data_IF_380782934599
#
_entry.id   IF_380782934599
#
_cell.length_a   1.000
_cell.length_b   1.000
_cell.length_c   1.000
_cell.angle_alpha   90.00
_cell.angle_beta   90.00
_cell.angle_gamma   90.00
#
_symmetry.space_group_name_H-M   'P 1'
#
loop_
_entity.id
_entity.type
_entity.pdbx_description
1 polymer ?
#
# COMPACT_ATOMS: atom_id res chain seq x y z
N UNK A 1 -25.31 -12.44 9.97
CA UNK A 1 -24.22 -13.57 9.36
C UNK A 1 -24.02 -13.17 7.79
N UNK A 2 -24.73 -11.97 7.69
CA UNK A 2 -24.89 -11.57 5.97
C UNK A 2 -23.71 -10.95 5.62
N UNK A 3 -22.54 -10.61 6.19
CA UNK A 3 -21.31 -9.67 5.71
C UNK A 3 -20.14 -10.41 5.19
N UNK A 4 -19.94 -11.73 5.58
CA UNK A 4 -19.18 -12.78 5.03
C UNK A 4 -18.26 -12.53 3.83
N UNK A 5 -19.51 -12.83 2.51
CA UNK A 5 -19.26 -12.48 1.10
C UNK A 5 -18.32 -11.47 0.79
N UNK A 6 -18.45 -10.51 1.19
CA UNK A 6 -17.85 -9.09 0.69
C UNK A 6 -16.12 -8.96 1.63
N UNK A 7 -16.29 -9.62 2.95
CA UNK A 7 -14.80 -9.59 3.11
C UNK A 7 -14.22 -10.09 2.39
N UNK A 8 -14.58 -11.34 1.35
CA UNK A 8 -13.77 -12.22 0.49
C UNK A 8 -13.33 -11.61 -0.83
N UNK A 9 -14.22 -10.41 -1.24
CA UNK A 9 -13.60 -9.96 -2.25
C UNK A 9 -12.28 -9.42 -2.37
N UNK A 10 -11.84 -8.47 -1.17
CA UNK A 10 -9.99 -7.46 -1.69
C UNK A 10 -9.00 -8.95 -1.60
N UNK A 11 -9.57 -9.82 -0.79
CA UNK A 11 -8.16 -10.88 -1.00
C UNK A 11 -8.37 -11.68 -2.13
N UNK A 12 -9.39 -12.10 -2.75
CA UNK A 12 -9.44 -12.04 -4.44
C UNK A 12 -8.37 -11.08 -4.82
N UNK A 13 -9.11 -9.84 -5.29
CA UNK A 13 -8.31 -8.89 -6.05
C UNK A 13 -6.54 -8.83 -5.68
N UNK A 14 -6.52 -9.17 -4.68
CA UNK A 14 -5.14 -9.10 -4.21
C UNK A 14 -4.20 -10.28 -4.47
N UNK A 15 -5.15 -11.57 -4.23
CA UNK A 15 -4.50 -12.89 -4.74
C UNK A 15 -4.31 -12.70 -6.48
N UNK A 16 -5.23 -12.37 -6.82
CA UNK A 16 -5.41 -11.84 -8.44
C UNK A 16 -4.12 -10.81 -9.13
N UNK A 17 -4.11 -9.82 -8.35
CA UNK A 17 -2.32 -9.06 -8.65
C UNK A 17 -1.29 -9.65 -8.22
N UNK A 18 -1.22 -10.69 -7.04
CA UNK A 18 -0.03 -11.33 -6.73
C UNK A 18 0.46 -12.66 -8.05
N UNK A 19 -0.58 -12.85 -8.35
CA UNK A 19 -0.65 -13.98 -9.36
C UNK A 19 0.13 -13.48 -10.59
N UNK A 20 -0.91 -12.37 -11.05
CA UNK A 20 -0.37 -11.20 -12.22
C UNK A 20 1.60 -10.75 -12.39
N UNK A 21 1.81 -10.58 -10.74
CA UNK A 21 3.07 -10.27 -10.36
C UNK A 21 4.31 -11.44 -10.95
N UNK A 22 3.62 -12.32 -10.40
CA UNK A 22 4.21 -13.87 -11.00
C UNK A 22 4.55 -13.91 -12.39
N UNK A 23 2.74 -14.13 -12.90
CA UNK A 23 3.31 -14.12 -14.40
C UNK A 23 4.14 -13.18 -15.39
N UNK A 24 4.26 -12.19 -14.68
CA UNK A 24 4.93 -10.78 -15.54
C UNK A 24 6.31 -10.66 -14.70
N UNK A 25 6.67 -11.00 -14.05
CA UNK A 25 8.29 -11.00 -13.27
C UNK A 25 9.05 -11.00 -14.17
N UNK A 26 9.27 -11.83 -15.41
CA UNK A 26 10.36 -11.30 -16.70
C UNK A 26 10.05 -10.11 -17.17
N UNK A 27 9.33 -9.06 -16.60
CA UNK A 27 9.22 -7.83 -17.39
C UNK A 27 10.23 -6.85 -16.48
N UNK A 28 10.17 -7.17 -15.16
CA UNK A 28 10.13 -6.16 -13.94
C UNK A 28 11.43 -6.35 -12.95
N UNK A 29 11.91 -8.03 -12.84
CA UNK A 29 12.77 -8.73 -12.69
C UNK A 29 14.04 -8.07 -11.93
N UNK A 30 14.50 -7.45 -13.49
CA UNK A 30 15.53 -6.69 -12.83
C UNK A 30 15.72 -4.98 -12.30
N UNK A 31 14.45 -4.44 -11.70
CA UNK A 31 14.25 -3.71 -11.28
C UNK A 31 13.96 -3.20 -9.87
N UNK A 32 13.90 -2.44 -9.46
CA UNK A 32 13.17 -2.44 -7.96
C UNK A 32 12.15 -3.18 -7.84
N UNK A 33 11.09 -2.75 -8.45
CA UNK A 33 9.81 -3.16 -8.88
C UNK A 33 9.52 -4.96 -7.93
N UNK A 34 11.03 -5.74 -8.75
CA UNK A 34 10.51 -6.80 -8.33
C UNK A 34 10.06 -7.06 -6.50
N UNK A 35 10.65 -6.12 -5.83
CA UNK A 35 10.43 -6.48 -4.06
C UNK A 35 8.77 -6.47 -4.38
N UNK A 36 7.96 -5.85 -4.96
CA UNK A 36 6.39 -5.69 -5.00
C UNK A 36 5.65 -7.02 -5.13
N UNK A 37 6.84 -7.73 -5.77
CA UNK A 37 6.12 -9.47 -5.76
C UNK A 37 6.28 -10.32 -4.42
N UNK A 38 7.39 -9.98 -3.90
CA UNK A 38 7.30 -10.89 -2.32
C UNK A 38 6.63 -9.98 -1.80
N UNK A 39 6.18 -8.38 -1.43
CA UNK A 39 5.38 -7.28 -1.12
C UNK A 39 4.00 -8.30 -1.06
N UNK A 40 3.56 -8.60 -2.14
CA UNK A 40 2.00 -8.89 -2.68
C UNK A 40 1.75 -10.49 -1.78
N UNK A 41 2.76 -11.29 -2.30
CA UNK A 41 2.50 -12.65 -1.38
C UNK A 41 2.52 -12.39 0.20
N UNK A 42 3.22 -11.39 0.39
CA UNK A 42 3.19 -11.02 2.16
C UNK A 42 2.15 -10.63 2.68
N UNK A 43 1.90 -9.57 1.78
CA UNK A 43 0.39 -9.11 2.20
C UNK A 43 -0.35 -10.46 2.52
N UNK A 44 -0.70 -11.26 1.45
CA UNK A 44 -1.67 -11.90 1.20
C UNK A 44 -1.86 -13.19 2.06
N UNK A 45 -0.34 -13.83 2.61
CA UNK A 45 0.01 -14.19 4.00
C UNK A 45 -0.70 -13.40 5.22
N UNK A 46 -0.71 -12.43 5.19
CA UNK A 46 -0.82 -11.41 6.55
C UNK A 46 -2.92 -11.62 6.68
N UNK A 47 -2.97 -11.74 5.42
CA UNK A 47 -4.55 -11.54 5.43
C UNK A 47 -5.11 -13.03 5.24
N UNK A 48 -4.67 -13.72 4.94
CA UNK A 48 -4.75 -15.28 5.29
C UNK A 48 -4.85 -15.69 6.94
N UNK A 49 -3.66 -15.26 7.73
CA UNK A 49 -3.50 -15.17 8.89
C UNK A 49 -4.32 -14.55 9.79
N UNK A 50 -4.92 -13.38 9.31
CA UNK A 50 -5.52 -11.96 9.96
C UNK A 50 -6.98 -12.86 10.13
N UNK A 51 -7.75 -13.81 8.79
CA UNK A 51 -8.91 -14.24 8.49
C UNK A 51 -8.94 -15.42 9.40
N UNK A 52 -7.63 -16.13 9.67
CA UNK A 52 -7.39 -17.34 10.28
C UNK A 52 -7.63 -16.85 11.95
N UNK A 53 -7.15 -16.39 11.61
CA UNK A 53 -7.12 -15.98 13.46
C UNK A 53 -8.88 -15.19 14.22
N UNK A 54 -9.14 -14.77 12.92
CA UNK A 54 -10.31 -13.76 13.50
C UNK A 54 -11.46 -14.80 13.28
N UNK A 55 -11.71 -15.46 12.31
CA UNK A 55 -12.61 -16.47 11.81
C UNK A 55 -12.84 -18.00 12.23
N UNK A 56 -11.57 -18.26 12.49
CA UNK A 56 -11.38 -19.90 13.11
C UNK A 56 -10.93 -20.05 14.19
N UNK A 57 -9.74 -19.19 14.90
CA UNK A 57 -9.48 -19.16 15.74
C UNK A 57 -9.75 -18.33 17.12
N UNK A 58 -10.75 -17.64 16.74
CA UNK A 58 -11.36 -15.90 17.00
C UNK A 58 -10.65 -15.27 18.51
N UNK A 59 -9.17 -14.87 17.82
CA UNK A 59 -8.26 -14.32 18.06
C UNK A 59 -8.32 -12.91 17.66
N UNK A 60 -8.54 -12.16 18.30
CA UNK A 60 -8.17 -10.68 18.18
C UNK A 60 -6.81 -10.35 17.28
N UNK A 61 -6.88 -10.05 16.50
CA UNK A 61 -5.81 -9.45 15.32
C UNK A 61 -5.30 -8.12 14.73
N UNK A 62 -5.29 -7.29 15.73
CA UNK A 62 -5.03 -5.84 15.57
C UNK A 62 -3.51 -6.00 15.64
N UNK A 63 -2.48 -6.85 16.70
CA UNK A 63 -1.29 -6.69 16.73
C UNK A 63 -0.85 -7.38 15.74
N UNK A 64 -1.35 -8.09 14.54
CA UNK A 64 -1.06 -8.60 13.48
C UNK A 64 -0.94 -7.06 12.33
N UNK A 65 -1.81 -6.51 12.25
CA UNK A 65 -1.67 -5.79 11.52
C UNK A 65 -1.40 -4.44 12.10
N UNK A 66 -0.96 -4.13 13.34
CA UNK A 66 -0.35 -3.12 14.10
C UNK A 66 1.08 -3.57 13.40
N UNK A 67 1.65 -4.51 13.19
CA UNK A 67 2.93 -4.62 12.67
C UNK A 67 2.65 -4.82 11.98
N UNK A 68 1.74 -5.45 10.15
CA UNK A 68 1.60 -5.03 9.14
C UNK A 68 1.63 -3.60 8.71
N UNK A 69 1.05 -2.78 8.99
CA UNK A 69 1.29 -1.45 9.10
C UNK A 69 2.63 -0.97 9.08
N UNK A 70 3.37 -1.23 10.14
CA UNK A 70 4.98 -0.67 10.42
C UNK A 70 5.91 -1.32 8.87
N UNK A 71 5.25 -2.20 8.52
CA UNK A 71 6.33 -3.06 7.69
C UNK A 71 6.02 -2.72 6.32
N UNK A 72 4.76 -2.47 5.82
CA UNK A 72 4.26 -2.09 4.40
C UNK A 72 4.71 -0.68 4.40
N UNK A 73 4.48 0.27 5.17
CA UNK A 73 5.35 1.65 4.85
C UNK A 73 6.56 1.55 5.10
N UNK A 74 7.33 0.85 5.96
CA UNK A 74 8.73 0.72 5.50
C UNK A 74 9.29 0.57 4.32
N UNK A 75 8.48 -0.52 4.01
CA UNK A 75 8.70 -1.00 2.52
C UNK A 75 8.35 -0.16 1.44
N UNK A 76 7.28 0.68 1.75
CA UNK A 76 6.70 1.98 0.74
C UNK A 76 8.34 3.08 0.54
N UNK A 77 8.47 3.59 1.87
CA UNK A 77 9.77 4.13 2.00
C UNK A 77 10.59 4.06 1.13
N UNK A 78 11.36 2.52 1.57
CA UNK A 78 12.68 2.09 0.76
C UNK A 78 12.54 2.33 -0.77
N UNK A 79 10.64 1.47 -1.21
CA UNK A 79 11.26 1.41 -2.47
C UNK A 79 10.85 2.92 -3.44
N UNK A 80 10.00 4.25 -2.46
CA UNK A 80 10.27 5.66 -2.62
C UNK A 80 11.55 5.82 -3.23
N UNK A 81 12.71 5.58 -1.93
CA UNK A 81 13.86 6.14 -1.59
C UNK A 81 14.62 5.74 -3.05
N UNK A 82 14.45 4.14 -3.62
CA UNK A 82 14.93 3.93 -4.49
C UNK A 82 14.71 4.36 -5.94
N UNK A 83 13.91 4.70 -6.42
CA UNK A 83 12.81 5.49 -7.59
C UNK A 83 13.30 6.83 -8.24
N UNK A 84 12.99 7.46 -6.52
CA UNK A 84 13.48 8.75 -6.59
C UNK A 84 14.87 8.99 -7.16
N UNK A 85 15.26 9.65 -8.20
CA UNK A 85 16.74 10.36 -8.58
C UNK A 85 17.52 11.05 -7.86
N UNK A 86 16.37 12.43 -7.44
CA UNK A 86 16.60 13.33 -6.94
C UNK A 86 17.57 13.29 -5.04
N UNK A 87 18.74 13.64 -4.93
CA UNK A 87 18.79 13.67 -3.21
C UNK A 87 18.37 14.19 -2.67
N UNK A 88 17.98 15.48 -3.62
CA UNK A 88 16.94 15.94 -1.84
C UNK A 88 15.48 15.38 -1.92
N UNK A 89 15.15 14.75 -2.58
CA UNK A 89 13.74 13.61 -2.14
C UNK A 89 13.97 12.48 -1.84
N UNK A 90 15.31 11.88 -1.56
CA UNK A 90 15.78 10.94 -1.06
C UNK A 90 16.19 11.05 0.49
N UNK A 91 16.88 12.64 0.69
CA UNK A 91 16.77 12.96 1.57
C UNK A 91 15.39 12.99 2.33
N UNK A 92 14.48 13.74 1.61
CA UNK A 92 13.11 13.81 2.31
C UNK A 92 12.23 12.37 2.91
N UNK A 93 12.75 11.63 1.59
CA UNK A 93 12.28 9.95 2.02
C UNK A 93 12.67 9.82 3.51
N UNK A 94 13.97 9.59 3.84
CA UNK A 94 14.54 9.29 4.95
C UNK A 94 14.05 10.39 6.13
N UNK A 95 13.67 11.57 5.94
CA UNK A 95 13.15 12.53 7.11
C UNK A 95 11.64 11.80 7.61
N UNK A 96 10.95 11.69 6.77
CA UNK A 96 9.15 10.90 6.52
C UNK A 96 9.40 9.71 7.24
N UNK A 97 10.12 8.68 6.64
CA UNK A 97 10.24 7.66 7.30
C UNK A 97 10.94 7.65 9.04
N UNK A 98 12.00 8.77 8.99
CA UNK A 98 12.04 8.73 10.69
C UNK A 98 11.16 9.21 11.54
N UNK A 99 10.44 10.55 10.67
CA UNK A 99 8.94 10.95 11.45
C UNK A 99 8.17 9.74 12.03
N UNK A 100 8.05 8.82 10.83
CA UNK A 100 7.10 7.21 10.81
C UNK A 100 7.39 6.37 12.02
N UNK A 101 8.54 6.38 11.78
CA UNK A 101 9.29 5.37 13.30
C UNK A 101 9.29 6.09 14.47
N UNK A 102 9.40 7.54 14.53
CA UNK A 102 9.03 8.22 15.84
C UNK A 102 7.73 8.14 16.23
N UNK A 103 6.62 7.92 15.56
CA UNK A 103 5.02 8.02 15.61
C UNK A 103 4.77 6.36 15.73
N UNK A 104 5.53 5.82 15.20
CA UNK A 104 5.04 4.13 15.27
C UNK A 104 5.92 3.70 16.91
N UNK A 105 6.85 3.96 16.76
CA UNK A 105 7.53 3.88 18.63
C UNK A 105 6.48 4.33 19.71
N UNK A 106 6.49 5.81 19.44
CA UNK A 106 5.58 6.31 20.41
C UNK A 106 3.80 5.55 21.03
N UNK A 107 3.75 5.09 19.36
CA UNK A 107 2.40 4.37 19.43
C UNK A 107 2.49 2.65 19.94
N UNK A 108 3.48 2.44 19.83
CA UNK A 108 3.90 1.09 20.33
C UNK A 108 4.01 1.17 21.81
N UNK A 109 4.25 1.88 22.47
CA UNK A 109 4.80 2.35 24.04
C UNK A 109 3.21 2.71 24.73
N UNK A 110 2.62 3.88 23.84
CA UNK A 110 1.33 4.44 24.59
C UNK A 110 -0.36 3.91 23.86
N UNK A 111 0.08 3.14 23.17
CA UNK A 111 -1.70 2.66 22.12
C UNK A 111 -1.71 1.61 23.15
N UNK A 112 -3.21 1.21 22.81
CA UNK A 112 -3.48 -0.03 23.33
C UNK A 112 -3.26 -0.83 22.01
N UNK A 113 -2.74 -2.28 22.10
CA UNK A 113 -2.80 -3.42 21.47
C UNK A 113 -3.95 -4.30 20.82
N UNK A 114 -5.07 -3.24 21.34
CA UNK A 114 -6.56 -4.01 21.29
C UNK A 114 -7.45 -3.31 19.97
N UNK A 115 -6.20 -2.05 20.21
CA UNK A 115 -6.95 -1.21 18.84
C UNK A 115 -6.19 -0.84 17.84
N UNK A 116 -6.61 -0.42 16.47
CA UNK A 116 -5.73 0.13 15.31
C UNK A 116 -4.65 1.17 15.81
N UNK A 117 -3.46 1.48 15.51
CA UNK A 117 -2.33 2.43 15.94
C UNK A 117 -3.07 3.36 14.71
N UNK A 118 -3.91 4.58 14.84
CA UNK A 118 -4.22 5.72 13.91
C UNK A 118 -3.47 6.49 13.75
N UNK A 119 -2.50 6.58 14.74
CA UNK A 119 -1.60 8.01 14.22
C UNK A 119 -0.54 7.32 13.71
N UNK A 120 -0.11 6.09 13.57
CA UNK A 120 1.10 5.21 12.95
C UNK A 120 0.32 5.52 11.73
N UNK A 121 -0.88 4.86 11.55
CA UNK A 121 -1.22 4.72 9.84
C UNK A 121 -1.40 6.19 9.54
N UNK A 122 -2.08 7.22 9.61
CA UNK A 122 -1.93 8.25 9.35
C UNK A 122 -0.47 9.25 8.82
N UNK A 123 0.32 9.21 9.94
CA UNK A 123 1.49 9.49 9.68
C UNK A 123 2.30 8.84 8.03
N UNK A 124 2.14 7.32 8.48
CA UNK A 124 2.11 6.53 7.15
C UNK A 124 1.66 6.96 5.97
N UNK A 125 0.59 6.77 5.77
CA UNK A 125 -0.23 7.09 4.67
C UNK A 125 0.02 8.66 3.79
N UNK A 126 0.32 9.69 4.92
CA UNK A 126 0.48 10.98 4.54
C UNK A 126 1.95 11.05 3.64
N UNK A 127 2.69 10.45 4.09
CA UNK A 127 4.32 10.26 3.87
C UNK A 127 4.08 9.54 2.76
N UNK A 128 3.50 8.92 2.35
CA UNK A 128 3.39 8.26 1.27
C UNK A 128 2.49 8.47 -0.04
N UNK A 129 1.79 9.63 0.82
CA UNK A 129 1.07 10.49 -0.35
C UNK A 129 1.97 11.65 -0.81
N UNK A 130 2.72 11.88 -0.10
CA UNK A 130 3.56 12.84 -0.11
C UNK A 130 5.06 12.64 -1.43
N UNK A 131 5.36 11.36 -1.27
CA UNK A 131 6.19 10.49 -1.98
C UNK A 131 5.49 10.38 -3.24
N UNK A 132 4.34 10.15 -3.63
CA UNK A 132 3.66 9.89 -4.68
C UNK A 132 3.59 10.87 -5.57
N UNK A 133 3.39 12.20 -5.03
CA UNK A 133 3.48 13.60 -5.54
C UNK A 133 5.26 13.58 -6.23
N UNK A 134 5.91 13.30 -5.48
CA UNK A 134 7.32 13.82 -5.69
C UNK A 134 7.93 12.67 -6.85
N UNK A 135 7.44 11.36 -6.52
CA UNK A 135 7.87 10.80 -7.73
C UNK A 135 6.83 10.97 -9.23
N UNK A 136 5.51 12.32 -8.88
CA UNK A 136 4.47 12.25 -10.13
C UNK A 136 5.22 13.42 -10.72
N UNK A 137 5.88 14.27 -9.96
CA UNK A 137 6.38 15.62 -10.39
C UNK A 137 8.23 15.08 -10.95
N UNK A 138 8.41 14.02 -10.50
CA UNK A 138 9.76 13.12 -11.45
C UNK A 138 9.52 13.26 -12.77
N UNK A 139 8.19 11.80 -12.87
CA UNK A 139 8.12 11.49 -14.17
C UNK A 139 7.57 12.88 -14.90
N UNK A 140 6.89 13.97 -14.24
CA UNK A 140 6.37 14.91 -15.53
C UNK A 140 7.58 15.69 -16.22
N UNK A 141 8.29 15.60 -15.36
CA UNK A 141 9.93 16.49 -15.78
C UNK A 141 10.69 15.72 -16.27
N UNK A 142 10.59 14.82 -16.95
CA UNK A 142 11.53 13.70 -17.56
C UNK A 142 10.86 13.60 -19.21
N UNK A 143 12.09 13.53 -19.67
CA UNK A 143 11.73 13.22 -21.26
C UNK A 143 10.92 11.78 -21.63
N UNK A 144 10.45 11.04 -21.08
CA UNK A 144 9.82 9.47 -20.48
C UNK A 144 7.96 10.19 -20.27
N UNK A 145 7.75 11.43 -20.33
CA UNK A 145 6.28 11.49 -19.75
C UNK A 145 5.61 10.78 -21.10
N UNK A 146 5.66 10.63 -22.09
CA UNK A 146 5.19 10.08 -23.09
C UNK A 146 4.44 8.13 -23.08
N UNK A 147 5.59 7.91 -22.46
CA UNK A 147 6.17 6.25 -21.94
C UNK A 147 5.92 5.83 -20.59
N UNK A 148 5.00 6.83 -19.66
CA UNK A 148 5.19 6.25 -18.56
C UNK A 148 4.16 5.21 -17.79
N UNK A 149 2.79 5.24 -18.85
CA UNK A 149 2.27 3.99 -18.96
C UNK A 149 2.67 2.62 -18.89
N UNK A 150 3.87 2.67 -19.69
CA UNK A 150 4.83 1.28 -19.28
C UNK A 150 5.78 1.08 -18.02
N UNK A 151 5.87 2.32 -17.62
CA UNK A 151 6.59 1.91 -16.15
C UNK A 151 5.85 1.29 -15.59
N UNK A 152 6.34 0.55 -14.47
CA UNK A 152 5.86 -0.21 -13.57
C UNK A 152 5.35 0.63 -12.23
N UNK A 153 6.54 1.57 -11.88
CA UNK A 153 6.40 2.51 -10.76
C UNK A 153 5.08 3.76 -10.68
N UNK A 154 4.63 4.07 -12.05
CA UNK A 154 3.85 4.85 -12.15
C UNK A 154 2.78 4.31 -12.30
N UNK A 155 2.48 3.47 -12.21
CA UNK A 155 0.86 2.31 -12.05
C UNK A 155 0.73 2.04 -10.05
N UNK A 156 2.01 1.86 -10.18
CA UNK A 156 2.22 1.59 -8.29
C UNK A 156 1.86 2.93 -7.30
N UNK A 157 2.32 3.90 -8.00
CA UNK A 157 2.31 5.45 -7.00
C UNK A 157 0.96 6.07 -7.54
N UNK A 158 0.29 5.56 -8.62
CA UNK A 158 -0.93 6.15 -8.92
C UNK A 158 -2.22 5.23 -7.81
N UNK A 159 -1.60 3.78 -7.72
CA UNK A 159 -2.60 2.93 -6.97
C UNK A 159 -2.26 3.66 -5.85
N UNK A 160 -1.25 3.66 -5.05
CA UNK A 160 -1.22 4.64 -3.67
C UNK A 160 -1.39 6.19 -3.51
N UNK A 161 -2.02 6.61 -4.60
CA UNK A 161 -2.58 8.34 -4.27
C UNK A 161 -3.48 7.75 -3.98
N UNK A 162 -4.41 6.96 -4.87
CA UNK A 162 -6.13 6.98 -5.09
C UNK A 162 -5.91 6.36 -3.87
N UNK A 163 -5.58 5.16 -3.48
CA UNK A 163 -5.72 4.58 -2.30
C UNK A 163 -5.79 5.65 -0.81
N UNK A 164 -4.52 5.90 -0.74
CA UNK A 164 -4.43 6.52 0.34
C UNK A 164 -5.21 8.04 0.54
N UNK A 165 -5.67 8.39 -0.31
CA UNK A 165 -6.47 9.77 -0.69
C UNK A 165 -7.94 9.53 -0.01
N UNK A 166 -8.00 8.12 -0.31
CA UNK A 166 -9.80 7.63 0.33
C UNK A 166 -9.61 7.24 1.64
N UNK A 167 -8.37 6.41 2.10
CA UNK A 167 -7.85 6.03 3.32
C UNK A 167 -7.72 6.82 4.67
N UNK A 168 -7.45 8.17 4.48
CA UNK A 168 -7.00 9.17 5.47
C UNK A 168 -8.17 9.57 5.78
N UNK A 169 -8.95 9.99 4.99
CA UNK A 169 -10.68 10.34 5.85
C UNK A 169 -11.34 9.44 6.10
N UNK A 170 -11.23 8.66 5.87
CA UNK A 170 -11.97 6.90 6.15
C UNK A 170 -11.46 6.96 7.85
N UNK A 171 -10.26 6.76 7.85
CA UNK A 171 -9.54 6.42 9.17
C UNK A 171 -9.55 7.17 10.41
N UNK A 172 -9.46 8.81 9.87
CA UNK A 172 -9.96 9.92 10.81
C UNK A 172 -11.29 10.45 11.04
N UNK A 173 -12.01 9.92 10.05
CA UNK A 173 -13.32 10.42 10.47
C UNK A 173 -14.12 9.04 11.22
N UNK A 174 -13.35 8.11 10.93
CA UNK A 174 -14.18 6.92 11.69
C UNK A 174 -14.77 7.06 13.20
N UNK A 175 -14.06 8.06 13.60
CA UNK A 175 -14.87 8.25 15.01
C UNK A 175 -16.08 9.03 15.70
N UNK A 176 -15.89 9.81 14.23
CA UNK A 176 -17.20 11.19 14.44
C UNK A 176 -18.18 10.63 13.17
N UNK A 177 -18.05 10.20 12.11
CA UNK A 177 -19.43 9.79 11.56
C UNK A 177 -19.07 8.71 11.54
N UNK A 178 -20.84 7.73 11.84
CA UNK A 178 -21.24 6.39 11.95
C UNK A 178 -20.68 5.69 10.37
N UNK A 179 -19.90 5.51 9.88
CA UNK A 179 -19.64 4.93 8.92
C UNK A 179 -19.80 2.93 9.20
N UNK A 180 -20.66 2.92 9.45
CA UNK A 180 -20.81 1.31 10.16
C UNK A 180 -21.65 0.55 9.31
N UNK A 181 -21.36 -0.29 8.89
CA UNK A 181 -21.94 -1.50 8.19
C UNK A 181 -21.59 -1.26 6.64
N UNK A 182 -22.50 -1.46 5.79
CA UNK A 182 -22.22 -1.84 4.18
C UNK A 182 -21.36 -0.38 3.83
N UNK A 183 -21.58 1.27 4.40
CA UNK A 183 -21.21 1.74 3.47
C UNK A 183 -19.60 2.23 3.97
N UNK A 184 -19.72 1.45 4.97
CA UNK A 184 -17.96 1.70 5.30
C UNK A 184 -17.15 0.28 4.48
N UNK A 185 -17.86 -0.58 4.65
CA UNK A 185 -17.09 -1.75 3.62
C UNK A 185 -17.18 -1.77 2.16
N UNK A 186 -17.98 -0.52 1.48
CA UNK A 186 -18.09 -0.38 0.22
C UNK A 186 -17.05 0.49 0.03
N UNK A 187 -16.99 1.40 0.36
CA UNK A 187 -15.55 2.45 0.50
C UNK A 187 -14.43 1.50 0.70
N UNK A 188 -14.11 0.48 1.28
CA UNK A 188 -13.12 -0.41 1.40
C UNK A 188 -12.98 -0.86 0.16
N UNK A 189 -14.13 -1.47 -0.17
CA UNK A 189 -14.12 -2.34 -1.38
C UNK A 189 -13.46 -1.40 -2.43
N UNK A 190 -14.34 -0.19 -2.56
CA UNK A 190 -13.86 0.80 -4.10
C UNK A 190 -12.35 0.89 -4.02
N UNK A 191 -11.76 1.11 -2.50
CA UNK A 191 -10.45 1.45 -2.36
C UNK A 191 -9.58 0.51 -2.91
N UNK A 192 -10.01 -0.62 -2.75
CA UNK A 192 -8.86 -2.21 -2.58
C UNK A 192 -9.36 -2.05 -4.05
N UNK A 193 -10.09 -1.86 -4.73
CA UNK A 193 -10.41 -2.29 -6.21
C UNK A 193 -9.42 -1.31 -7.22
N UNK A 194 -9.01 -0.38 -6.62
CA UNK A 194 -8.63 0.83 -7.83
C UNK A 194 -7.31 0.10 -7.36
N UNK A 195 -6.72 -0.09 -5.76
CA UNK A 195 -5.04 -0.48 -5.40
C UNK A 195 -4.65 -1.61 -6.48
N UNK A 196 -5.45 -2.93 -5.98
CA UNK A 196 -5.27 -4.07 -6.80
C UNK A 196 -5.55 -4.16 -8.54
N UNK A 197 -6.58 -3.28 -8.71
CA UNK A 197 -6.79 -3.10 -10.32
C UNK A 197 -5.39 -1.71 -11.07
N UNK A 198 -5.41 -0.75 -10.32
CA UNK A 198 -3.69 -0.06 -10.67
C UNK A 198 -2.50 -1.56 -10.98
N UNK A 199 -2.03 -1.92 -9.64
CA UNK A 199 -1.14 -3.08 -9.60
C UNK A 199 -1.39 -3.91 -11.20
N UNK A 200 -2.39 -4.41 -11.16
CA UNK A 200 -2.85 -5.60 -12.44
C UNK A 200 -2.28 -5.11 -12.96
N UNK A 201 -3.23 -3.63 -13.99
CA UNK A 201 -3.01 -2.93 -15.37
C UNK A 201 -1.40 -3.15 -15.27
N UNK A 202 -0.92 -2.41 -14.18
CA UNK A 202 0.28 -2.07 -13.91
C UNK A 202 1.95 -3.60 -14.54
N UNK A 203 1.33 -4.59 -13.91
CA UNK A 203 2.03 -5.83 -14.29
C UNK A 203 1.64 -6.10 -15.51
N UNK A 204 0.46 -5.80 -16.49
CA UNK A 204 0.38 -6.40 -17.47
C UNK A 204 0.71 -5.60 -18.85
N UNK A 205 0.51 -4.47 -18.36
CA UNK A 205 1.33 -3.02 -19.27
C UNK A 205 2.66 -2.87 -19.52
N UNK A 206 3.32 -2.88 -18.33
CA UNK A 206 5.03 -2.49 -18.14
C UNK A 206 5.48 -3.35 -19.10
N UNK A 207 6.65 -2.70 -19.51
CA UNK A 207 7.61 -3.29 -20.50
C UNK A 207 8.96 -3.12 -19.95
N UNK A 208 9.57 -4.83 -20.24
CA UNK A 208 10.98 -4.89 -19.69
C UNK A 208 12.03 -3.31 -20.31
N UNK A 209 12.05 -2.81 -21.32
CA UNK A 209 12.96 -1.36 -21.65
C UNK A 209 12.97 -0.48 -21.08
N UNK A 210 11.69 -0.53 -20.18
CA UNK A 210 11.41 0.79 -19.23
C UNK A 210 11.12 0.95 -17.98
N UNK A 211 11.62 -0.14 -17.59
CA UNK A 211 12.07 -0.54 -15.60
C UNK A 211 13.35 -0.73 -15.52
N UNK A 212 14.05 -0.49 -16.57
CA UNK A 212 15.95 -0.37 -15.80
C UNK A 212 16.33 0.88 -15.64
N UNK A 213 17.01 0.90 -14.44
CA UNK A 213 17.19 1.90 -13.82
C UNK A 213 18.91 1.85 -13.77
#
# INVERSE_FOLDING_TARGET
MEIQPLSIIPLVLELTAAILATIYFGKYKESTEKFFLYFLWYTFMVELLGAYLGYVADVKNFWLYNAFTITSFLFYFYWYHSILESQLFKRLVFLLSAIFLIVAAWSLVYQSWVEYHKFTFITGALSVLILTLFHFYQLLNSDEVLIVKYKLSFWISTALLLFYMGMIPLFSLSGYIEFRGLSYLVILLILNSILYGCYSIGFIWTKKKYNRF
#
